data_IF_353253093167
#
_entry.id   IF_353253093167
#
_cell.length_a   1.000
_cell.length_b   1.000
_cell.length_c   1.000
_cell.angle_alpha   90.00
_cell.angle_beta   90.00
_cell.angle_gamma   90.00
#
_symmetry.space_group_name_H-M   'P 1'
#
loop_
_entity.id
_entity.type
_entity.pdbx_description
1 polymer ?
#
# COMPACT_ATOMS: atom_id res chain seq x y z
N UNK A 1 22.72 8.26 6.23
CA UNK A 1 22.22 8.47 4.75
C UNK A 1 21.91 9.73 4.25
N UNK A 2 21.31 10.07 4.84
CA UNK A 2 20.55 11.22 5.10
C UNK A 2 21.97 12.26 5.21
N UNK A 3 22.43 12.74 6.36
CA UNK A 3 23.53 13.14 6.84
C UNK A 3 24.90 13.15 6.07
N UNK A 4 25.32 12.05 5.75
CA UNK A 4 26.10 11.98 5.16
C UNK A 4 26.15 12.90 3.10
N UNK A 5 24.56 12.25 2.65
CA UNK A 5 24.70 13.40 1.45
C UNK A 5 24.59 14.75 1.34
N UNK A 6 24.24 15.25 2.53
CA UNK A 6 24.12 17.04 2.90
C UNK A 6 25.61 17.48 3.25
N UNK A 7 26.47 16.53 3.88
CA UNK A 7 27.65 16.60 4.41
C UNK A 7 28.82 16.70 2.60
N UNK A 8 28.41 15.77 1.94
CA UNK A 8 29.70 15.58 0.51
C UNK A 8 28.78 16.72 -0.07
N UNK A 9 27.46 17.16 -0.34
CA UNK A 9 27.27 18.06 -1.19
C UNK A 9 27.85 19.82 -0.89
N UNK A 10 28.24 19.76 0.74
CA UNK A 10 28.38 21.19 1.17
C UNK A 10 30.05 20.82 0.81
N UNK A 11 31.14 19.65 1.14
CA UNK A 11 32.11 19.68 1.06
C UNK A 11 32.71 19.67 -0.74
N UNK A 12 31.73 19.60 -1.63
CA UNK A 12 32.04 19.84 -2.88
C UNK A 12 31.61 21.05 -3.24
N UNK A 13 30.87 21.50 -2.73
CA UNK A 13 30.37 23.22 -3.23
C UNK A 13 31.93 24.02 -2.56
N UNK A 14 32.08 23.54 -1.57
CA UNK A 14 33.52 24.44 -0.57
C UNK A 14 34.90 24.52 -1.76
N UNK A 15 35.35 22.93 -2.20
CA UNK A 15 35.90 23.09 -2.90
C UNK A 15 35.96 23.43 -4.28
N UNK A 16 34.80 23.20 -5.29
CA UNK A 16 34.76 23.77 -6.46
C UNK A 16 34.66 25.55 -6.97
N UNK A 17 35.31 26.51 -5.28
CA UNK A 17 35.18 27.66 -5.91
C UNK A 17 34.28 28.62 -6.24
N UNK A 18 32.75 27.83 -6.21
CA UNK A 18 32.09 29.04 -6.54
C UNK A 18 31.98 30.16 -5.82
N UNK A 19 31.57 31.11 -6.26
CA UNK A 19 31.31 32.67 -5.35
C UNK A 19 29.74 32.92 -5.11
N UNK A 20 29.01 31.58 -4.82
CA UNK A 20 27.92 31.54 -4.57
C UNK A 20 27.75 31.19 -2.99
N UNK A 21 26.68 31.51 -2.30
CA UNK A 21 26.68 31.53 -1.00
C UNK A 21 26.09 30.25 -0.80
N UNK A 22 26.24 29.28 -0.56
CA UNK A 22 25.49 27.69 -0.34
C UNK A 22 26.41 27.48 0.68
N UNK A 23 25.47 26.74 1.76
CA UNK A 23 24.31 26.76 1.71
C UNK A 23 23.51 28.08 2.12
N UNK A 24 22.78 28.54 1.60
CA UNK A 24 21.34 30.03 1.85
C UNK A 24 20.98 29.30 3.16
N UNK A 25 20.60 30.43 3.64
CA UNK A 25 18.97 30.39 5.21
C UNK A 25 18.05 29.70 4.54
N UNK A 26 16.99 29.45 3.73
CA UNK A 26 16.02 28.59 3.26
C UNK A 26 16.78 27.41 3.00
N UNK A 27 17.90 27.22 2.32
CA UNK A 27 18.56 25.65 2.30
C UNK A 27 18.64 24.99 3.26
N UNK A 28 19.09 25.57 4.80
CA UNK A 28 19.16 25.37 5.95
C UNK A 28 17.91 24.94 6.69
N UNK A 29 16.94 25.62 6.18
CA UNK A 29 15.56 25.70 6.72
C UNK A 29 15.07 24.30 6.68
N UNK A 30 15.01 24.40 4.79
CA UNK A 30 14.43 23.32 4.18
C UNK A 30 15.27 21.70 4.58
N UNK A 31 16.53 21.88 5.06
CA UNK A 31 16.99 20.56 5.43
C UNK A 31 16.59 20.75 6.69
N UNK A 32 16.71 21.33 7.14
CA UNK A 32 16.22 21.12 8.72
C UNK A 32 14.59 20.42 8.99
N UNK A 33 13.56 21.21 8.21
CA UNK A 33 12.18 20.71 8.10
C UNK A 33 12.59 18.99 7.41
N UNK A 34 13.29 18.89 6.53
CA UNK A 34 13.21 17.35 5.47
C UNK A 34 14.11 16.82 6.76
N UNK A 35 15.15 16.64 7.84
CA UNK A 35 15.47 15.96 9.03
C UNK A 35 14.64 15.81 10.16
N UNK A 36 13.69 17.22 10.38
CA UNK A 36 13.22 16.45 11.12
C UNK A 36 11.62 15.47 11.02
N UNK A 37 11.28 15.41 9.71
CA UNK A 37 10.60 14.35 9.11
C UNK A 37 10.84 13.26 8.89
N UNK A 38 12.47 13.31 8.28
CA UNK A 38 12.39 11.67 8.08
C UNK A 38 12.54 10.83 9.95
N UNK A 39 13.47 11.79 10.50
CA UNK A 39 13.54 10.92 11.75
C UNK A 39 11.59 10.71 12.74
N UNK A 40 11.06 12.03 12.64
CA UNK A 40 9.48 11.32 13.17
C UNK A 40 9.13 10.34 12.72
N UNK A 41 8.90 10.10 10.96
CA UNK A 41 8.73 9.01 10.54
C UNK A 41 9.56 7.77 10.75
N UNK A 42 10.71 8.02 11.16
CA UNK A 42 11.59 6.33 11.61
C UNK A 42 11.46 6.31 12.84
N UNK A 43 10.82 7.38 13.79
CA UNK A 43 10.66 7.18 15.49
C UNK A 43 9.32 6.30 15.47
N UNK A 44 8.24 6.98 14.50
CA UNK A 44 7.19 6.06 14.33
C UNK A 44 7.09 4.45 13.51
N UNK A 45 7.82 4.40 12.91
CA UNK A 45 8.22 3.00 12.20
C UNK A 45 8.49 2.29 12.94
N UNK A 46 9.81 2.43 13.98
CA UNK A 46 9.95 1.73 14.86
C UNK A 46 9.36 1.81 15.77
N UNK A 47 8.34 2.13 16.81
CA UNK A 47 7.38 2.02 17.45
C UNK A 47 5.97 1.19 16.97
N UNK A 48 5.65 1.35 15.98
CA UNK A 48 5.30 0.07 15.17
C UNK A 48 5.88 -1.02 15.30
N UNK A 49 7.02 -1.09 14.68
CA UNK A 49 7.84 -2.70 15.04
C UNK A 49 7.69 -3.28 16.30
N UNK A 50 8.00 -2.34 17.41
CA UNK A 50 8.10 -2.80 18.95
C UNK A 50 6.86 -2.65 19.74
N UNK A 51 5.91 -2.58 19.11
CA UNK A 51 4.00 -2.27 19.10
C UNK A 51 3.61 -3.72 18.41
N UNK A 52 3.81 -4.63 18.74
CA UNK A 52 3.20 -5.63 18.01
C UNK A 52 1.68 -5.87 19.17
N UNK A 53 0.48 -5.60 18.92
CA UNK A 53 -0.24 -6.14 19.31
C UNK A 53 0.10 -7.44 19.81
N UNK A 54 -0.44 -8.38 21.18
CA UNK A 54 -0.66 -9.41 21.12
C UNK A 54 -2.19 -9.51 20.65
N UNK A 55 -2.20 -10.27 18.93
CA UNK A 55 -3.01 -11.04 18.96
C UNK A 55 -2.87 -12.01 19.06
N UNK A 56 -4.38 -12.34 20.22
CA UNK A 56 -4.29 -13.40 21.17
C UNK A 56 -4.19 -14.72 20.59
N UNK A 57 -3.06 -15.25 20.67
CA UNK A 57 -2.90 -16.94 20.22
C UNK A 57 -3.86 -17.47 21.34
N UNK A 58 -5.17 -17.70 20.72
CA UNK A 58 -5.92 -18.83 21.59
C UNK A 58 -5.35 -20.18 20.86
N UNK A 59 -4.88 -21.13 21.91
CA UNK A 59 -4.24 -22.41 21.94
C UNK A 59 -5.56 -23.31 21.40
N UNK A 60 -5.71 -23.41 20.28
CA UNK A 60 -6.17 -24.63 19.76
C UNK A 60 -5.53 -25.99 20.22
N UNK A 61 -5.79 -27.00 21.31
CA UNK A 61 -5.19 -28.22 21.64
C UNK A 61 -5.46 -29.40 20.42
N UNK A 62 -4.43 -30.27 19.65
CA UNK A 62 -4.72 -31.53 18.78
C UNK A 62 -5.00 -32.53 19.68
N UNK A 63 -5.95 -32.96 20.32
CA UNK A 63 -6.69 -34.39 19.97
C UNK A 63 -8.37 -34.55 20.12
N UNK A 64 -8.77 -34.99 19.10
CA UNK A 64 -9.51 -35.67 19.16
C UNK A 64 -10.25 -35.27 17.33
N UNK A 65 -9.39 -36.41 16.71
CA UNK A 65 -9.56 -37.16 15.37
C UNK A 65 -11.30 -38.07 15.74
N UNK A 66 -11.78 -37.84 15.02
CA UNK A 66 -13.06 -38.50 14.32
C UNK A 66 -14.02 -38.33 13.22
N UNK A 67 -13.94 -38.22 11.94
CA UNK A 67 -14.41 -38.64 10.58
C UNK A 67 -15.79 -37.53 10.48
N UNK A 68 -15.51 -36.49 9.29
CA UNK A 68 -16.89 -36.33 8.92
C UNK A 68 -16.22 -35.68 7.30
N UNK A 69 -16.85 -36.40 6.23
CA UNK A 69 -16.40 -35.92 4.85
C UNK A 69 -16.37 -35.02 4.52
N UNK A 70 -15.03 -33.95 3.81
CA UNK A 70 -14.78 -32.64 3.41
C UNK A 70 -15.60 -32.91 2.38
N UNK A 71 -17.35 -32.29 2.65
CA UNK A 71 -18.20 -31.10 1.76
C UNK A 71 -16.84 -30.06 2.01
N UNK A 72 -16.45 -29.40 1.11
CA UNK A 72 -15.81 -28.64 0.35
C UNK A 72 -17.30 -27.25 0.11
N UNK A 73 -17.72 -26.95 1.65
CA UNK A 73 -18.74 -26.12 1.50
C UNK A 73 -17.94 -25.20 1.06
N UNK A 74 -17.92 -25.07 -0.66
CA UNK A 74 -18.41 -23.44 -1.20
C UNK A 74 -18.63 -22.68 -0.38
N UNK A 75 -17.97 -21.75 0.29
CA UNK A 75 -19.00 -20.78 1.39
C UNK A 75 -18.95 -19.23 0.20
N UNK A 76 -19.39 -20.01 -0.50
CA UNK A 76 -20.12 -19.22 -2.20
C UNK A 76 -21.34 -18.31 -1.32
N UNK A 77 -21.59 -17.49 -0.20
CA UNK A 77 -22.22 -16.55 0.45
C UNK A 77 -21.24 -16.22 1.05
N UNK A 78 -19.90 -15.02 0.92
CA UNK A 78 -19.79 -14.14 1.53
C UNK A 78 -21.22 -12.90 1.62
N UNK A 79 -21.14 -12.27 2.51
CA UNK A 79 -22.31 -11.20 2.63
C UNK A 79 -22.23 -10.01 1.63
N UNK A 80 -23.05 -9.98 0.38
CA UNK A 80 -22.67 -9.19 -0.89
C UNK A 80 -22.13 -8.20 -0.54
N UNK A 81 -20.55 -8.14 -0.59
CA UNK A 81 -19.59 -6.93 -0.35
C UNK A 81 -20.28 -5.87 -1.45
N UNK A 82 -20.69 -4.61 -1.24
CA UNK A 82 -21.11 -3.48 -2.39
C UNK A 82 -19.52 -3.23 -2.79
N UNK A 83 -19.21 -3.46 -3.69
CA UNK A 83 -17.71 -3.46 -4.51
C UNK A 83 -17.97 -1.73 -4.25
N UNK A 84 -17.37 -0.76 -3.88
CA UNK A 84 -16.85 0.67 -4.90
C UNK A 84 -17.12 0.38 -5.95
N UNK A 85 -17.94 1.27 -6.45
CA UNK A 85 -18.31 1.66 -7.85
C UNK A 85 -16.88 2.64 -8.51
N UNK A 86 -16.32 2.63 -9.71
CA UNK A 86 -15.38 3.41 -10.27
C UNK A 86 -16.09 3.75 -11.36
N UNK A 87 -16.00 5.12 -11.78
CA UNK A 87 -16.48 5.82 -12.79
C UNK A 87 -15.52 6.15 -13.54
N UNK A 88 -14.59 6.15 -13.57
CA UNK A 88 -13.13 6.71 -14.22
C UNK A 88 -13.08 7.86 -13.67
N UNK A 89 -13.29 8.84 -12.43
CA UNK A 89 -12.96 9.91 -11.97
C UNK A 89 -11.75 9.36 -11.27
N UNK A 90 -10.77 10.28 -11.73
CA UNK A 90 -8.94 10.22 -11.31
C UNK A 90 -9.11 10.61 -9.51
N UNK A 91 -9.44 11.16 -9.69
CA UNK A 91 -10.08 12.03 -7.76
C UNK A 91 -10.29 11.07 -6.98
N UNK A 92 -10.96 10.04 -7.64
CA UNK A 92 -11.75 8.82 -6.53
C UNK A 92 -10.98 7.67 -6.84
N UNK A 93 -9.69 7.59 -7.50
CA UNK A 93 -8.94 6.26 -7.90
C UNK A 93 -8.22 5.91 -6.75
N UNK A 94 -7.97 6.92 -5.76
CA UNK A 94 -6.66 6.40 -4.50
C UNK A 94 -7.78 5.58 -3.66
N UNK A 95 -8.92 5.91 -3.43
CA UNK A 95 -9.99 5.47 -2.58
C UNK A 95 -10.89 4.56 -2.83
N UNK A 96 -10.54 4.15 -4.40
CA UNK A 96 -11.03 2.79 -5.28
C UNK A 96 -10.35 1.58 -5.44
N UNK A 97 -8.90 2.33 -4.60
CA UNK A 97 -8.01 1.10 -4.83
C UNK A 97 -7.18 0.51 -3.89
N UNK A 98 -7.28 1.49 -2.55
CA UNK A 98 -7.23 1.12 -1.38
C UNK A 98 -7.99 0.47 -1.13
N UNK A 99 -9.40 0.48 -1.59
CA UNK A 99 -10.75 -0.13 -0.98
C UNK A 99 -10.47 -1.69 -1.68
N UNK A 100 -10.45 -1.52 -2.92
CA UNK A 100 -10.02 -3.03 -3.82
C UNK A 100 -9.29 -3.74 -3.52
N UNK A 101 -7.89 -2.84 -3.27
CA UNK A 101 -6.99 -3.85 -2.04
C UNK A 101 -7.12 -4.57 -0.96
N UNK A 102 -7.64 -4.07 -0.27
CA UNK A 102 -8.47 -4.41 0.94
C UNK A 102 -9.06 -5.90 1.23
N UNK A 103 -10.08 -5.37 0.18
CA UNK A 103 -11.49 -6.34 -0.28
C UNK A 103 -10.78 -8.05 -0.76
N UNK A 104 -10.10 -7.18 -2.42
CA UNK A 104 -10.10 -8.25 -3.42
C UNK A 104 -8.59 -8.56 -3.44
N UNK A 105 -7.67 -7.71 -3.40
CA UNK A 105 -6.29 -8.17 -3.87
C UNK A 105 -6.25 -8.80 -2.40
N UNK A 106 -6.15 -8.52 -1.63
CA UNK A 106 -5.26 -9.42 -0.38
C UNK A 106 -6.05 -10.85 -0.04
N UNK A 107 -7.16 -11.05 -0.75
CA UNK A 107 -8.15 -12.34 -0.45
C UNK A 107 -7.25 -13.31 -1.10
N UNK A 108 -6.53 -14.15 -0.65
CA UNK A 108 -5.98 -15.69 -1.07
C UNK A 108 -6.36 -16.82 -1.70
N UNK A 109 -7.91 -16.67 -1.45
CA UNK A 109 -9.04 -17.50 -2.32
C UNK A 109 -9.48 -17.07 -3.09
N UNK A 110 -9.17 -15.93 -4.04
CA UNK A 110 -8.95 -15.28 -5.42
C UNK A 110 -8.44 -16.11 -6.41
N UNK A 111 -8.64 -16.52 -7.24
CA UNK A 111 -8.12 -16.52 -8.23
C UNK A 111 -7.65 -15.28 -9.11
N UNK A 112 -6.68 -15.18 -9.45
CA UNK A 112 -6.15 -14.25 -10.58
C UNK A 112 -7.53 -13.68 -11.86
N UNK A 113 -8.00 -14.68 -12.35
CA UNK A 113 -9.69 -14.24 -13.19
C UNK A 113 -10.23 -14.21 -12.57
N UNK A 114 -10.87 -14.41 -10.86
CA UNK A 114 -11.68 -13.95 -10.22
C UNK A 114 -11.48 -12.87 -9.71
N UNK A 115 -10.15 -12.16 -9.95
CA UNK A 115 -9.89 -10.90 -9.63
C UNK A 115 -10.44 -9.91 -9.94
N UNK A 116 -9.78 -9.90 -11.53
CA UNK A 116 -9.76 -9.83 -12.73
C UNK A 116 -11.38 -9.18 -12.87
N UNK A 117 -12.29 -10.22 -12.73
CA UNK A 117 -13.88 -10.52 -12.85
C UNK A 117 -14.41 -9.17 -11.53
N UNK A 118 -13.96 -9.29 -10.93
CA UNK A 118 -14.29 -8.69 -9.72
C UNK A 118 -14.23 -7.02 -10.18
N UNK A 119 -12.89 -6.67 -10.64
CA UNK A 119 -12.71 -5.49 -11.40
C UNK A 119 -13.59 -5.12 -12.17
N UNK A 120 -13.67 -5.34 -13.27
CA UNK A 120 -14.50 -5.77 -14.48
C UNK A 120 -16.28 -4.77 -13.89
N UNK A 121 -16.39 -5.69 -12.97
CA UNK A 121 -17.87 -5.30 -12.39
C UNK A 121 -17.92 -4.54 -11.67
N UNK A 122 -16.74 -3.80 -10.95
CA UNK A 122 -16.78 -2.89 -10.12
C UNK A 122 -16.51 -1.60 -10.87
N UNK A 123 -16.46 -1.64 -12.10
CA UNK A 123 -15.67 -0.30 -12.97
C UNK A 123 -17.33 -0.02 -13.99
N UNK A 124 -17.49 1.38 -13.81
CA UNK A 124 -19.24 1.46 -14.23
C UNK A 124 -18.78 3.22 -15.15
N UNK A 125 -19.63 3.17 -16.22
CA UNK A 125 -19.34 4.34 -17.01
C UNK A 125 -18.00 4.79 -17.74
N UNK A 126 -17.35 5.35 -18.00
CA UNK A 126 -15.98 5.71 -18.94
C UNK A 126 -15.11 4.66 -18.21
N UNK A 127 -14.99 4.52 -17.60
CA UNK A 127 -13.62 3.20 -16.75
C UNK A 127 -14.11 1.76 -17.45
N UNK A 128 -15.45 1.59 -17.37
CA UNK A 128 -15.38 0.51 -17.93
C UNK A 128 -15.64 0.23 -19.42
N UNK A 129 -16.11 1.19 -19.78
CA UNK A 129 -15.44 1.70 -21.70
C UNK A 129 -14.02 1.14 -21.70
N UNK A 130 -13.20 1.93 -20.74
CA UNK A 130 -11.67 1.79 -21.34
C UNK A 130 -11.32 0.49 -21.19
N UNK A 131 -11.70 -0.21 -20.20
CA UNK A 131 -11.00 -1.64 -19.75
C UNK A 131 -11.79 -2.48 -21.00
N UNK A 132 -12.76 -2.36 -21.40
CA UNK A 132 -13.66 -3.14 -22.25
C UNK A 132 -13.13 -2.97 -23.68
N UNK A 133 -12.11 -2.59 -24.03
CA UNK A 133 -11.22 -1.96 -25.35
C UNK A 133 -10.19 -2.48 -25.09
N UNK A 134 -9.19 -3.36 -23.90
CA UNK A 134 -8.40 -4.30 -23.47
C UNK A 134 -8.45 -5.42 -23.84
N UNK A 135 -7.46 -5.93 -25.23
CA UNK A 135 -7.56 -7.49 -25.16
C UNK A 135 -6.88 -7.96 -23.73
N UNK A 136 -7.53 -8.98 -23.28
CA UNK A 136 -6.82 -9.38 -22.16
C UNK A 136 -5.83 -10.89 -22.73
N UNK A 137 -4.75 -10.09 -22.69
CA UNK A 137 -3.09 -10.38 -22.95
C UNK A 137 -3.56 -11.27 -21.72
N UNK A 138 -2.93 -13.24 -22.41
CA UNK A 138 -2.63 -14.14 -21.08
C UNK A 138 -1.45 -13.88 -20.96
#
# INVERSE_FOLDING_TARGET
RFENLWDELTELHENENQSSKFPLEEDIAIQTKAKRYYYEAHTNHETILSHQPMASRQSINPNETLACPETRSNNKNLPRINLPHFNGQITNWPKFRDAFTSIIHNDALLSKMEKFHYLVSSLVGTASAVISNLPLIE
#
